data_IF_787812005073
#
_entry.id   IF_787812005073
#
_cell.length_a   1.000
_cell.length_b   1.000
_cell.length_c   1.000
_cell.angle_alpha   90.00
_cell.angle_beta   90.00
_cell.angle_gamma   90.00
#
_symmetry.space_group_name_H-M   'P 1'
#
loop_
_entity.id
_entity.type
_entity.pdbx_description
1 polymer ?
#
# COMPACT_ATOMS: atom_id res chain seq x y z
N UNK A 1 0.25 5.01 -14.28
CA UNK A 1 1.64 5.65 -13.95
C UNK A 1 2.07 4.89 -12.34
N UNK A 2 3.54 4.77 -12.25
CA UNK A 2 4.10 4.58 -10.81
C UNK A 2 5.10 4.79 -10.34
N UNK A 3 5.22 5.79 -8.75
CA UNK A 3 6.57 6.15 -8.83
C UNK A 3 6.61 5.52 -7.23
N UNK A 4 8.20 5.34 -6.93
CA UNK A 4 8.43 4.51 -5.82
C UNK A 4 9.80 5.77 -5.21
N UNK A 5 9.21 5.88 -3.94
CA UNK A 5 10.19 7.37 -3.35
C UNK A 5 10.73 6.73 -1.84
N UNK A 6 11.67 6.97 -1.33
CA UNK A 6 12.10 6.74 -0.59
C UNK A 6 12.83 8.06 0.01
N UNK A 7 12.33 8.29 1.33
CA UNK A 7 12.97 9.19 2.34
C UNK A 7 12.60 8.75 3.88
N UNK A 8 13.97 9.01 4.52
CA UNK A 8 14.12 9.02 5.93
C UNK A 8 14.15 7.04 5.78
N UNK A 9 12.93 6.95 6.84
CA UNK A 9 12.17 5.88 7.17
C UNK A 9 11.54 5.48 6.47
N UNK A 10 10.67 6.23 5.73
CA UNK A 10 9.32 6.08 4.82
C UNK A 10 9.97 5.55 3.42
N UNK A 11 9.21 4.57 2.32
CA UNK A 11 8.89 4.63 1.00
C UNK A 11 7.83 4.60 1.13
N UNK A 12 7.16 5.50 0.14
CA UNK A 12 6.17 5.94 -0.72
C UNK A 12 6.01 5.52 -2.12
N UNK A 13 5.13 5.08 -2.23
CA UNK A 13 4.35 4.37 -3.54
C UNK A 13 3.23 5.39 -4.28
N UNK A 14 3.58 5.92 -5.10
CA UNK A 14 2.26 6.34 -5.79
C UNK A 14 1.71 5.45 -6.68
N UNK A 15 0.89 5.47 -7.21
CA UNK A 15 0.01 4.79 -8.43
C UNK A 15 -1.15 6.02 -8.76
N UNK A 16 -0.86 6.61 -9.73
CA UNK A 16 -1.20 7.80 -10.71
C UNK A 16 -2.41 6.87 -12.10
N UNK A 17 -3.63 7.38 -11.73
CA UNK A 17 -4.77 7.21 -12.37
C UNK A 17 -4.43 7.76 -13.97
N UNK A 18 -3.98 6.74 -14.57
CA UNK A 18 -3.85 7.89 -16.34
C UNK A 18 -5.14 8.08 -16.64
N UNK A 19 -6.42 7.81 -16.44
CA UNK A 19 -7.61 8.07 -16.99
C UNK A 19 -8.19 9.42 -16.75
N UNK A 20 -7.65 10.15 -15.54
CA UNK A 20 -8.41 10.68 -14.11
C UNK A 20 -9.91 10.94 -14.10
N UNK A 21 -10.00 9.54 -13.82
CA UNK A 21 -11.40 8.95 -13.33
C UNK A 21 -11.29 9.23 -11.52
N UNK A 22 -10.34 8.62 -11.22
CA UNK A 22 -10.01 8.42 -9.68
C UNK A 22 -8.78 9.44 -9.09
N UNK A 23 -8.93 9.45 -7.89
CA UNK A 23 -7.81 10.24 -7.27
C UNK A 23 -6.53 9.17 -7.02
N UNK A 24 -5.27 9.60 -7.18
CA UNK A 24 -4.12 8.59 -6.96
C UNK A 24 -3.97 7.95 -5.81
N UNK A 25 -3.33 6.48 -5.70
CA UNK A 25 -3.26 6.09 -4.33
C UNK A 25 -2.03 5.79 -4.09
N UNK A 26 -1.65 6.06 -2.91
CA UNK A 26 -0.66 6.54 -1.91
C UNK A 26 -0.34 5.19 -1.22
N UNK A 27 1.02 4.72 -1.56
CA UNK A 27 1.28 3.25 -0.09
C UNK A 27 2.51 4.01 0.45
N UNK A 28 1.95 4.28 1.86
CA UNK A 28 3.06 4.55 2.92
C UNK A 28 3.49 3.91 3.61
N UNK A 29 4.68 3.31 3.36
CA UNK A 29 5.37 2.23 4.27
C UNK A 29 6.65 2.30 5.23
N UNK A 30 6.53 2.34 6.59
CA UNK A 30 7.23 2.33 7.56
C UNK A 30 7.84 1.32 8.20
N UNK A 31 8.57 1.31 9.32
CA UNK A 31 8.90 0.12 10.24
C UNK A 31 7.90 -0.60 10.89
N UNK A 32 7.08 -0.34 11.41
CA UNK A 32 5.86 -0.18 12.27
C UNK A 32 4.59 -0.45 11.50
N UNK A 33 3.92 0.52 10.75
CA UNK A 33 2.49 0.63 10.08
C UNK A 33 2.90 1.09 8.60
N UNK A 34 1.62 0.57 8.21
CA UNK A 34 2.04 0.89 6.96
C UNK A 34 0.10 1.74 6.55
N UNK A 35 -0.12 2.35 5.30
CA UNK A 35 -0.98 2.89 5.28
C UNK A 35 -1.30 3.16 3.97
N UNK A 36 -2.99 2.84 3.12
CA UNK A 36 -2.59 2.79 2.09
C UNK A 36 -4.01 4.29 2.54
N UNK A 37 -3.47 5.07 1.49
CA UNK A 37 -4.37 6.42 1.51
C UNK A 37 -4.81 6.86 0.02
N UNK A 38 -6.52 7.76 -0.41
CA UNK A 38 -6.64 7.96 -1.25
C UNK A 38 -7.12 9.60 -0.94
N UNK A 39 -7.11 10.82 -1.54
CA UNK A 39 -7.22 12.07 -1.29
C UNK A 39 -9.28 11.92 -1.82
N UNK A 40 -9.63 12.20 -0.62
CA UNK A 40 -11.82 12.71 -0.85
C UNK A 40 -11.39 13.53 -1.38
N UNK A 41 -12.07 14.23 -2.49
CA UNK A 41 -12.66 15.61 -2.61
C UNK A 41 -13.45 15.96 -2.03
N UNK A 42 -14.74 15.08 -1.52
CA UNK A 42 -15.93 15.64 -0.67
C UNK A 42 -15.51 16.16 0.42
N UNK A 43 -14.38 15.65 1.07
CA UNK A 43 -14.46 15.62 2.80
C UNK A 43 -12.97 16.49 2.66
N UNK A 44 -12.16 16.81 1.72
CA UNK A 44 -10.99 17.43 1.72
C UNK A 44 -10.02 16.70 3.06
N UNK A 45 -10.17 15.57 2.52
CA UNK A 45 -9.24 14.75 3.93
C UNK A 45 -8.59 13.64 3.35
N UNK A 46 -7.51 12.85 3.66
CA UNK A 46 -7.41 11.23 2.79
C UNK A 46 -8.09 10.29 3.53
N UNK A 47 -8.71 9.76 2.66
CA UNK A 47 -9.32 8.30 3.25
C UNK A 47 -8.11 7.53 3.48
N UNK A 48 -7.83 6.73 5.06
CA UNK A 48 -6.48 5.75 5.29
C UNK A 48 -7.08 4.64 5.73
N UNK A 49 -6.41 3.33 5.30
CA UNK A 49 -6.59 2.51 5.53
C UNK A 49 -5.21 1.96 6.31
N UNK A 50 -5.01 1.90 7.60
CA UNK A 50 -3.90 1.07 8.48
C UNK A 50 -3.33 -0.26 9.05
N UNK A 51 -2.64 -0.53 8.35
CA UNK A 51 -2.41 -2.39 8.97
C UNK A 51 -0.62 -2.14 9.17
N UNK A 52 -0.54 -3.21 9.62
CA UNK A 52 1.10 -3.58 10.12
C UNK A 52 1.60 -4.27 8.78
N UNK A 53 2.92 -4.14 8.45
CA UNK A 53 3.61 -4.70 7.38
C UNK A 53 3.69 -5.82 6.77
N UNK A 54 3.27 -6.92 7.56
CA UNK A 54 2.97 -8.14 7.40
C UNK A 54 1.51 -7.97 6.86
N UNK A 55 0.75 -7.75 6.97
CA UNK A 55 -0.54 -7.42 6.42
C UNK A 55 -0.21 -6.60 4.64
N UNK A 56 0.37 -5.58 4.72
CA UNK A 56 0.83 -5.32 3.46
C UNK A 56 1.51 -6.54 2.28
N UNK A 57 2.51 -6.93 2.84
CA UNK A 57 3.02 -8.33 2.18
C UNK A 57 2.37 -9.07 2.02
N UNK A 58 0.84 -9.76 2.55
CA UNK A 58 0.17 -10.23 2.18
C UNK A 58 -0.56 -10.16 1.30
N UNK A 59 -1.04 -8.74 1.05
CA UNK A 59 -1.67 -8.02 -0.21
C UNK A 59 -0.94 -8.04 -1.45
N UNK A 60 0.34 -8.31 -0.81
CA UNK A 60 0.83 -7.59 -2.22
C UNK A 60 1.33 -9.34 -3.07
N UNK A 61 1.40 -10.09 -2.05
CA UNK A 61 1.47 -11.43 -3.07
C UNK A 61 -0.03 -11.90 -2.84
N UNK A 62 -1.28 -12.10 -2.66
CA UNK A 62 -2.00 -12.05 -3.02
C UNK A 62 -2.26 -12.44 -4.46
N UNK A 63 -2.03 -11.13 -4.95
CA UNK A 63 -2.47 -10.71 -6.85
C UNK A 63 -1.69 -12.04 -7.55
N UNK A 64 -0.88 -12.96 -6.90
CA UNK A 64 -0.19 -13.92 -7.59
C UNK A 64 -0.69 -14.92 -7.45
N UNK A 65 -1.41 -15.21 -6.79
CA UNK A 65 -2.26 -16.56 -5.93
C UNK A 65 -3.82 -16.76 -6.56
N UNK A 66 -3.73 -18.28 -6.41
CA UNK A 66 -5.29 -18.72 -7.53
C UNK A 66 -6.71 -18.12 -6.08
N UNK A 67 -7.62 -18.57 -6.61
CA UNK A 67 -8.70 -18.61 -5.63
C UNK A 67 -8.38 -19.75 -4.27
N UNK A 68 -8.51 -19.28 -2.92
CA UNK A 68 -7.95 -20.61 -2.11
C UNK A 68 -8.01 -19.55 -0.44
N UNK A 69 -7.57 -20.14 0.49
CA UNK A 69 -7.00 -19.57 1.55
C UNK A 69 -5.83 -20.14 1.93
N UNK A 70 -5.12 -19.43 2.31
CA UNK A 70 -3.22 -19.44 2.24
C UNK A 70 -3.20 -18.54 3.47
N UNK A 71 -1.64 -19.34 4.43
CA UNK A 71 -1.06 -18.54 5.22
C UNK A 71 -0.12 -18.60 4.82
N UNK A 72 0.24 -17.25 4.70
CA UNK A 72 2.10 -16.71 4.83
C UNK A 72 2.62 -16.35 5.69
N UNK A 73 3.86 -17.13 5.64
CA UNK A 73 4.93 -16.92 6.50
C UNK A 73 5.97 -15.82 6.39
N UNK A 74 5.86 -15.18 6.97
CA UNK A 74 7.54 -14.15 6.44
C UNK A 74 8.64 -14.67 7.49
N UNK A 75 9.20 -15.39 6.84
CA UNK A 75 10.93 -15.49 7.33
C UNK A 75 11.63 -13.88 7.79
N UNK A 76 11.76 -13.86 8.59
CA UNK A 76 12.64 -12.87 9.07
C UNK A 76 14.51 -13.30 8.26
N UNK A 77 14.74 -12.71 7.89
CA UNK A 77 16.06 -12.89 7.44
C UNK A 77 17.10 -12.31 8.26
N UNK A 78 17.47 -13.02 9.26
CA UNK A 78 18.85 -12.42 10.39
C UNK A 78 19.82 -12.88 9.86
#
# INVERSE_FOLDING_TARGET
>A
MITVEFDMDETMITIMDDTGELEDVQALLYEDYCHIRQWNEKTKLFDVVTFKPETYFKLMKSFNLHEGTFVLDMKRVT
#
